data_IF_911015271317
#
_entry.id   IF_911015271317
#
_cell.length_a   1.000
_cell.length_b   1.000
_cell.length_c   1.000
_cell.angle_alpha   90.00
_cell.angle_beta   90.00
_cell.angle_gamma   90.00
#
_symmetry.space_group_name_H-M   'P 1'
#
loop_
_entity.id
_entity.type
_entity.pdbx_description
1 polymer ?
#
# COMPACT_ATOMS: atom_id res chain seq x y z
N UNK A 1 3.64 -1.00 -21.31
CA UNK A 1 4.23 -0.09 -20.73
C UNK A 1 4.60 0.15 -19.18
N UNK A 2 4.96 1.10 -18.65
CA UNK A 2 5.72 1.32 -17.47
C UNK A 2 4.66 0.34 -16.18
N UNK A 3 3.49 0.52 -16.37
CA UNK A 3 2.12 0.07 -15.06
C UNK A 3 2.96 -1.81 -15.01
N UNK A 4 3.13 -2.20 -16.17
CA UNK A 4 3.05 -3.80 -15.65
C UNK A 4 4.67 -4.27 -15.58
N UNK A 5 5.40 -3.26 -16.16
CA UNK A 5 6.77 -3.36 -15.75
C UNK A 5 7.11 -3.57 -14.43
N UNK A 6 6.42 -2.21 -13.77
CA UNK A 6 6.59 -1.57 -12.22
C UNK A 6 5.98 -3.15 -11.85
N UNK A 7 4.63 -3.68 -11.71
CA UNK A 7 4.18 -4.42 -11.11
C UNK A 7 4.84 -5.87 -10.99
N UNK A 8 5.68 -6.01 -12.12
CA UNK A 8 6.34 -7.31 -11.75
C UNK A 8 8.01 -6.60 -10.88
N UNK A 9 8.41 -5.90 -11.41
CA UNK A 9 9.48 -5.49 -10.28
C UNK A 9 9.32 -5.23 -8.96
N UNK A 10 8.35 -4.99 -8.50
CA UNK A 10 7.48 -5.22 -7.48
C UNK A 10 7.15 -6.22 -7.10
N UNK A 11 6.74 -7.49 -7.68
CA UNK A 11 6.61 -9.02 -7.49
C UNK A 11 7.82 -9.31 -6.69
N UNK A 12 8.92 -8.88 -8.03
CA UNK A 12 10.30 -9.52 -7.65
C UNK A 12 11.16 -9.14 -6.00
N UNK A 13 10.86 -7.74 -6.14
CA UNK A 13 11.26 -7.43 -4.71
C UNK A 13 10.30 -7.82 -3.39
N UNK A 14 8.68 -8.18 -3.82
CA UNK A 14 8.15 -8.73 -2.53
C UNK A 14 8.39 -10.33 -2.40
N UNK A 15 9.47 -11.16 -3.57
CA UNK A 15 10.02 -12.21 -3.53
C UNK A 15 11.51 -12.29 -2.90
N UNK A 16 12.22 -11.40 -3.04
CA UNK A 16 13.78 -11.02 -2.92
C UNK A 16 13.83 -10.73 -1.53
N UNK A 17 13.37 -9.42 -0.97
CA UNK A 17 13.85 -9.08 -0.11
C UNK A 17 12.84 -8.98 0.84
N UNK A 18 11.44 -9.36 0.68
CA UNK A 18 10.43 -9.93 1.91
C UNK A 18 9.78 -11.25 1.78
N UNK A 19 10.32 -12.18 1.32
CA UNK A 19 10.37 -13.43 1.15
C UNK A 19 8.96 -14.06 1.08
N UNK A 20 8.43 -13.37 0.22
CA UNK A 20 6.43 -13.45 0.02
C UNK A 20 6.68 -14.92 -0.75
N UNK A 21 5.98 -15.71 -0.55
CA UNK A 21 5.38 -16.89 -0.84
C UNK A 21 4.17 -17.51 -1.74
N UNK A 22 3.90 -18.21 -2.35
CA UNK A 22 2.21 -18.34 -2.88
C UNK A 22 1.51 -18.72 -1.69
N UNK A 23 1.77 -19.32 -1.01
CA UNK A 23 0.92 -19.84 0.28
C UNK A 23 0.17 -18.31 1.29
N UNK A 24 1.22 -17.36 0.68
CA UNK A 24 1.00 -16.05 1.95
C UNK A 24 -0.49 -15.56 1.80
N UNK A 25 -1.34 -15.30 2.80
CA UNK A 25 -2.37 -14.40 3.07
C UNK A 25 -1.99 -12.93 3.15
N UNK A 26 -2.27 -11.94 1.75
CA UNK A 26 -1.60 -10.68 1.44
C UNK A 26 -2.66 -10.01 1.69
N UNK A 27 -2.38 -8.70 2.53
CA UNK A 27 -3.10 -7.19 2.17
C UNK A 27 -2.35 -6.41 1.35
N UNK A 28 -2.99 -5.61 0.47
CA UNK A 28 -2.57 -4.49 -0.18
C UNK A 28 -3.28 -3.47 -0.09
N UNK A 29 -2.51 -2.23 0.93
CA UNK A 29 -2.80 -1.17 1.37
C UNK A 29 -2.37 -0.04 0.99
N UNK A 30 -3.67 0.39 -0.11
CA UNK A 30 -3.76 1.19 -1.08
C UNK A 30 -3.42 0.55 -2.36
N UNK A 31 -4.23 -0.55 -2.68
CA UNK A 31 -4.19 -0.99 -4.05
C UNK A 31 -4.58 -0.11 -5.45
N UNK A 32 -5.26 0.81 -5.52
CA UNK A 32 -4.62 1.56 -6.65
C UNK A 32 -5.87 1.19 -7.88
N UNK A 33 -5.31 1.01 -8.73
CA UNK A 33 -5.66 0.58 -9.83
C UNK A 33 -5.60 -1.20 -10.18
N UNK A 34 -4.78 -1.80 -8.87
CA UNK A 34 -4.73 -3.22 -9.26
C UNK A 34 -2.90 -3.93 -10.13
N UNK A 35 -1.88 -2.46 -9.52
CA UNK A 35 -0.73 -2.50 -10.36
C UNK A 35 -0.08 -3.48 -9.75
N UNK A 36 0.01 -3.63 -8.30
CA UNK A 36 0.74 -4.69 -7.85
C UNK A 36 0.34 -6.14 -7.97
N UNK A 37 -1.39 -5.80 -7.77
CA UNK A 37 -2.52 -7.48 -8.02
C UNK A 37 -1.97 -8.14 -9.07
N UNK A 38 -1.83 -7.13 -10.29
CA UNK A 38 -1.93 -7.87 -11.96
C UNK A 38 -1.14 -9.26 -11.49
N UNK A 39 0.28 -8.91 -11.30
CA UNK A 39 1.16 -9.95 -11.18
C UNK A 39 1.16 -10.75 -9.80
N UNK A 40 0.61 -10.65 -9.10
CA UNK A 40 0.40 -11.71 -8.04
C UNK A 40 -0.81 -12.62 -8.21
N UNK A 41 -1.40 -12.36 -9.47
CA UNK A 41 -2.58 -13.26 -9.34
C UNK A 41 -1.79 -14.48 -10.20
N UNK A 42 -1.15 -14.43 -10.66
CA UNK A 42 0.05 -15.73 -11.42
C UNK A 42 0.65 -16.33 -10.55
N UNK A 43 0.87 -15.69 -9.37
CA UNK A 43 1.82 -16.25 -8.29
C UNK A 43 1.28 -16.67 -6.66
N UNK A 44 -0.11 -15.73 -6.71
CA UNK A 44 -0.86 -16.57 -4.80
C UNK A 44 -1.61 -17.30 -5.23
N UNK A 45 -1.50 -18.30 -4.51
CA UNK A 45 -2.40 -19.30 -4.25
C UNK A 45 -3.56 -18.77 -3.42
N UNK A 46 -3.19 -18.50 -2.33
CA UNK A 46 -4.27 -17.59 -1.38
C UNK A 46 -4.58 -16.66 -1.47
N UNK A 47 -5.55 -16.26 -0.45
CA UNK A 47 -6.48 -14.87 -0.31
C UNK A 47 -5.40 -13.74 -0.30
N UNK A 48 -5.93 -12.87 -1.53
CA UNK A 48 -5.26 -11.43 -1.46
C UNK A 48 -6.59 -10.49 -0.75
N UNK A 49 -6.39 -9.94 -0.44
CA UNK A 49 -6.99 -8.09 0.03
C UNK A 49 -6.55 -6.90 -0.58
N UNK A 50 -7.37 -6.35 -1.01
CA UNK A 50 -6.94 -5.11 -1.72
C UNK A 50 -7.97 -3.84 -0.74
N UNK A 51 -7.27 -2.55 -0.23
CA UNK A 51 -8.27 -1.47 -0.49
C UNK A 51 -7.69 -0.17 -0.64
N UNK A 52 -8.00 0.77 -1.18
CA UNK A 52 -8.06 1.91 -1.61
C UNK A 52 -9.22 2.94 -1.52
N UNK A 53 -9.15 4.37 -1.50
CA UNK A 53 -9.86 5.45 -1.52
C UNK A 53 -10.59 5.67 -2.76
N UNK A 54 -9.74 5.66 -3.97
CA UNK A 54 -10.15 5.60 -5.00
C UNK A 54 -11.66 4.73 -5.37
N UNK A 55 -12.55 5.38 -5.87
CA UNK A 55 -13.37 4.29 -5.91
C UNK A 55 -13.37 3.72 -7.66
N UNK A 56 -13.15 4.66 -8.45
CA UNK A 56 -12.76 3.86 -10.13
C UNK A 56 -11.54 3.01 -9.86
N UNK A 57 -10.78 3.25 -9.13
CA UNK A 57 -9.72 1.99 -9.36
C UNK A 57 -10.25 0.71 -8.35
N UNK A 58 -11.26 0.74 -7.07
CA UNK A 58 -11.83 -0.43 -6.49
C UNK A 58 -12.71 -1.37 -7.00
N UNK A 59 -13.71 -0.56 -8.26
CA UNK A 59 -14.15 -0.53 -8.94
C UNK A 59 -13.63 -1.87 -10.56
N UNK A 60 -12.56 -0.84 -10.67
CA UNK A 60 -11.97 -1.48 -11.79
C UNK A 60 -11.55 -3.17 -11.38
N UNK A 61 -10.95 -2.70 -10.68
CA UNK A 61 -10.12 -4.05 -9.49
C UNK A 61 -11.25 -5.38 -9.38
N UNK A 62 -12.67 -5.27 -8.86
CA UNK A 62 -13.34 -5.83 -8.66
C UNK A 62 -13.76 -6.51 -10.12
N UNK A 63 -13.96 -5.79 -10.96
CA UNK A 63 -14.95 -5.95 -12.53
C UNK A 63 -13.88 -6.84 -13.60
N UNK A 64 -12.70 -6.75 -13.48
CA UNK A 64 -11.46 -7.17 -13.84
C UNK A 64 -10.31 -8.09 -13.65
N UNK A 65 -10.11 -7.81 -12.02
CA UNK A 65 -9.35 -9.12 -11.22
C UNK A 65 -10.20 -9.77 -10.06
N UNK A 66 -11.13 -9.62 -9.50
CA UNK A 66 -11.92 -10.49 -8.66
C UNK A 66 -12.69 -11.31 -9.44
N UNK A 67 -13.18 -10.54 -10.45
CA UNK A 67 -14.38 -11.89 -11.48
C UNK A 67 -13.49 -13.61 -11.90
N UNK A 68 -12.13 -12.70 -12.17
CA UNK A 68 -11.31 -14.03 -12.86
C UNK A 68 -10.45 -14.57 -11.57
N UNK A 69 -10.29 -14.25 -10.90
CA UNK A 69 -9.40 -14.33 -9.59
C UNK A 69 -9.94 -14.28 -8.27
N UNK A 70 -10.79 -15.32 -8.33
CA UNK A 70 -12.05 -15.48 -6.73
C UNK A 70 -11.46 -15.18 -5.53
N UNK A 71 -10.15 -15.56 -5.24
CA UNK A 71 -9.14 -15.27 -4.10
C UNK A 71 -8.96 -13.66 -3.51
N UNK A 72 -8.81 -12.98 -4.85
CA UNK A 72 -8.43 -11.23 -5.24
C UNK A 72 -9.71 -10.57 -4.38
N UNK A 73 -9.40 -9.66 -3.77
CA UNK A 73 -10.71 -9.01 -3.23
C UNK A 73 -10.14 -7.40 -3.26
N UNK A 74 -11.39 -6.62 -3.19
CA UNK A 74 -10.91 -5.35 -3.03
C UNK A 74 -12.17 -4.26 -2.60
N UNK A 75 -11.61 -3.65 -2.05
CA UNK A 75 -12.93 -2.52 -0.87
C UNK A 75 -12.51 -1.33 -0.98
N UNK A 76 -13.80 -0.34 -1.03
CA UNK A 76 -13.62 1.04 -0.80
C UNK A 76 -13.39 1.41 0.59
N UNK A 77 -12.10 2.15 0.73
CA UNK A 77 -11.79 2.46 2.01
C UNK A 77 -12.36 4.02 2.18
N UNK A 78 -13.64 4.31 3.33
CA UNK A 78 -14.48 5.61 3.58
C UNK A 78 -13.61 6.25 4.26
N UNK A 79 -12.19 6.93 3.65
CA UNK A 79 -11.24 7.44 4.34
C UNK A 79 -11.15 9.00 3.58
N UNK A 80 -11.50 10.12 4.78
CA UNK A 80 -11.40 11.34 3.42
C UNK A 80 -10.02 11.56 2.93
N UNK A 81 -9.88 12.02 1.85
CA UNK A 81 -8.52 12.20 1.49
C UNK A 81 -9.16 13.37 0.05
N UNK A 82 -8.16 14.63 0.39
CA UNK A 82 -8.83 16.22 -0.34
C UNK A 82 -8.49 15.76 -1.99
N UNK A 83 -7.56 15.18 -2.44
CA UNK A 83 -7.50 14.64 -3.82
C UNK A 83 -8.41 13.63 -4.40
N UNK A 84 -8.28 12.57 -3.55
CA UNK A 84 -8.44 11.24 -4.08
C UNK A 84 -10.11 10.99 -3.73
N UNK A 85 -10.41 11.36 -2.82
CA UNK A 85 -11.68 10.89 -1.84
C UNK A 85 -12.89 11.94 -0.76
N UNK A 86 -12.90 13.07 -1.56
CA UNK A 86 -13.18 14.13 -0.48
C UNK A 86 -14.39 14.57 0.79
N UNK A 87 -15.38 13.23 0.05
CA UNK A 87 -16.31 13.13 0.57
C UNK A 87 -16.40 11.84 1.38
N UNK A 88 -15.22 11.71 1.94
CA UNK A 88 -14.91 10.05 2.78
C UNK A 88 -15.38 10.52 4.22
N UNK A 89 -15.05 10.01 5.14
CA UNK A 89 -16.13 10.13 6.41
C UNK A 89 -15.31 10.30 7.46
N UNK A 90 -14.44 9.21 6.96
CA UNK A 90 -13.18 8.91 8.33
C UNK A 90 -11.95 9.72 8.27
N UNK A 91 -11.04 10.23 8.84
CA UNK A 91 -9.61 10.85 8.54
C UNK A 91 -8.39 9.07 9.15
N UNK A 92 -7.43 9.59 8.40
CA UNK A 92 -7.05 8.42 7.84
C UNK A 92 -6.20 8.19 9.44
N UNK A 93 -5.89 8.86 10.34
CA UNK A 93 -5.44 9.02 11.49
C UNK A 93 -6.35 8.01 12.56
N UNK A 94 -7.75 7.88 12.30
CA UNK A 94 -8.83 7.15 12.63
C UNK A 94 -9.32 6.09 11.98
N UNK A 95 -8.95 5.70 11.01
CA UNK A 95 -9.22 4.34 9.86
C UNK A 95 -8.90 3.57 10.81
N UNK A 96 -9.45 2.31 11.16
CA UNK A 96 -9.74 1.30 11.41
C UNK A 96 -9.83 -0.14 9.64
N UNK A 97 -8.28 -0.92 9.96
CA UNK A 97 -8.47 -1.35 8.88
C UNK A 97 -9.77 -2.85 9.02
N UNK A 98 -10.58 -2.84 8.18
CA UNK A 98 -12.11 -3.76 8.30
C UNK A 98 -11.55 -5.52 8.60
N UNK A 99 -10.27 -5.74 9.16
CA UNK A 99 -9.90 -7.03 9.25
C UNK A 99 -9.83 -7.67 10.41
N UNK A 100 -9.76 -8.76 11.05
CA UNK A 100 -9.65 -8.94 12.20
C UNK A 100 -7.73 -9.38 12.82
N UNK A 101 -7.83 -9.31 13.84
CA UNK A 101 -6.81 -9.31 14.27
C UNK A 101 -5.43 -10.29 13.82
N UNK A 102 -4.27 -10.34 13.39
CA UNK A 102 -3.48 -11.51 12.91
C UNK A 102 -4.24 -12.49 11.53
N UNK A 103 -4.56 -11.65 10.70
CA UNK A 103 -5.35 -12.11 9.74
C UNK A 103 -4.36 -12.59 8.54
N UNK A 104 -3.22 -12.08 8.27
CA UNK A 104 -2.40 -12.13 7.39
C UNK A 104 -1.07 -12.14 7.20
N UNK A 105 -0.63 -12.91 6.40
CA UNK A 105 0.84 -13.34 6.52
C UNK A 105 1.84 -12.08 6.24
N UNK A 106 1.24 -11.80 5.13
CA UNK A 106 2.00 -10.52 4.32
C UNK A 106 1.00 -9.25 4.13
N UNK A 107 2.22 -8.20 4.30
CA UNK A 107 1.15 -6.81 4.48
C UNK A 107 2.17 -5.76 3.58
N UNK A 108 1.79 -5.30 2.71
CA UNK A 108 2.64 -3.57 1.96
C UNK A 108 1.83 -2.56 1.59
N UNK A 109 2.24 -1.60 1.89
CA UNK A 109 1.82 -0.51 1.74
C UNK A 109 2.96 0.12 0.53
N UNK A 110 2.90 0.66 -0.96
CA UNK A 110 3.54 1.07 -2.02
C UNK A 110 3.20 2.34 -1.93
N UNK A 111 3.63 3.33 -1.90
CA UNK A 111 3.55 5.16 -2.69
C UNK A 111 1.90 5.79 -1.54
N UNK A 112 1.76 5.17 -0.14
CA UNK A 112 0.51 5.36 0.69
C UNK A 112 1.37 6.45 1.49
N UNK A 113 2.22 5.57 2.31
CA UNK A 113 2.85 6.75 3.23
C UNK A 113 3.31 8.03 3.26
N UNK A 114 3.68 7.73 2.09
CA UNK A 114 4.79 9.01 1.34
C UNK A 114 3.41 10.02 1.33
N UNK A 115 2.01 9.70 1.26
CA UNK A 115 0.87 10.72 1.26
C UNK A 115 0.08 11.15 2.60
N UNK A 116 0.76 10.61 3.69
CA UNK A 116 0.03 10.63 5.44
C UNK A 116 0.64 11.81 5.90
N UNK A 117 0.32 12.39 6.98
CA UNK A 117 0.73 12.81 7.41
C UNK A 117 1.13 11.91 8.96
N UNK A 118 2.19 12.10 9.80
CA UNK A 118 2.43 11.71 10.82
C UNK A 118 2.04 10.57 11.95
N UNK A 119 0.89 11.27 12.22
CA UNK A 119 -0.36 11.01 12.77
C UNK A 119 -1.08 9.56 12.41
N UNK A 120 -1.25 10.03 10.58
CA UNK A 120 -1.57 8.49 10.07
C UNK A 120 -1.17 7.76 9.86
N UNK A 121 0.12 8.00 9.77
CA UNK A 121 1.22 7.11 9.59
C UNK A 121 1.48 6.03 10.73
N UNK A 122 1.85 6.72 12.27
CA UNK A 122 1.48 6.15 13.21
C UNK A 122 0.53 5.52 12.68
N UNK A 123 -0.80 6.18 12.81
CA UNK A 123 -2.33 4.52 12.72
C UNK A 123 -2.31 3.69 11.84
N UNK A 124 -1.33 3.19 10.26
CA UNK A 124 -1.20 2.83 9.60
C UNK A 124 -0.38 1.62 10.27
N UNK A 125 0.78 1.97 10.41
CA UNK A 125 1.64 1.04 11.01
C UNK A 125 1.12 0.46 12.29
N UNK A 126 0.54 0.43 13.22
CA UNK A 126 -0.54 -0.01 14.16
C UNK A 126 -1.46 -0.54 14.04
N UNK A 127 -1.75 0.18 12.61
CA UNK A 127 -3.21 -1.19 12.12
C UNK A 127 -2.74 -2.12 11.22
N UNK A 128 -1.28 -1.87 10.87
CA UNK A 128 -0.73 -3.05 10.19
C UNK A 128 -0.40 -3.75 10.71
N UNK A 129 0.49 -3.34 12.03
CA UNK A 129 1.05 -4.39 13.17
C UNK A 129 -0.37 -5.69 13.68
N UNK A 130 -1.73 -4.80 13.77
CA UNK A 130 -2.40 -5.39 14.46
C UNK A 130 -3.07 -6.48 13.82
N UNK A 131 -3.23 -6.71 12.19
CA UNK A 131 -3.28 -7.46 10.94
C UNK A 131 -2.80 -8.46 10.70
N UNK A 132 -1.34 -8.66 11.38
CA UNK A 132 -0.40 -9.14 10.56
C UNK A 132 -0.55 -10.44 11.80
N UNK A 133 0.17 -11.31 11.32
CA UNK A 133 0.11 -12.82 12.19
C UNK A 133 1.25 -12.24 12.52
N UNK A 134 1.73 -12.76 13.79
CA UNK A 134 3.02 -13.34 14.66
C UNK A 134 3.81 -14.00 13.46
N UNK A 135 5.29 -13.34 13.14
CA UNK A 135 6.14 -13.84 12.42
C UNK A 135 5.31 -13.66 10.59
N UNK A 136 4.81 -12.23 10.82
CA UNK A 136 4.18 -12.06 9.17
C UNK A 136 5.16 -11.30 9.05
N UNK A 137 5.07 -10.78 8.01
CA UNK A 137 6.25 -9.57 6.98
C UNK A 137 5.52 -8.56 6.59
N UNK A 138 6.30 -7.29 6.40
CA UNK A 138 5.47 -6.36 5.73
C UNK A 138 6.74 -5.81 4.76
N UNK A 139 6.13 -5.15 3.87
CA UNK A 139 6.92 -4.21 2.95
C UNK A 139 6.67 -2.94 3.08
N UNK A 140 6.73 -1.49 3.42
CA UNK A 140 6.35 -0.26 3.24
C UNK A 140 7.36 0.64 2.61
N UNK A 141 6.97 1.73 1.56
CA UNK A 141 8.06 2.75 0.89
C UNK A 141 7.71 3.62 1.52
N UNK A 142 8.63 4.36 2.02
CA UNK A 142 9.33 5.78 2.62
C UNK A 142 9.84 6.69 1.36
N UNK A 143 9.46 8.11 1.66
CA UNK A 143 10.60 8.75 1.62
C UNK A 143 11.55 8.65 3.10
N UNK A 144 12.82 8.51 3.32
CA UNK A 144 14.19 8.57 4.41
C UNK A 144 14.35 9.91 4.62
N UNK A 145 14.40 10.72 5.48
CA UNK A 145 15.58 11.69 5.57
C UNK A 145 16.32 11.37 6.32
N UNK A 146 17.54 11.26 5.78
CA UNK A 146 18.58 11.17 6.60
C UNK A 146 19.74 11.94 6.06
N UNK A 147 20.72 12.17 6.76
CA UNK A 147 21.85 13.57 6.45
C UNK A 147 22.02 13.22 4.66
N UNK A 148 22.26 12.17 4.33
CA UNK A 148 22.57 12.33 2.89
C UNK A 148 21.43 12.09 2.11
N UNK A 149 20.57 12.57 2.21
CA UNK A 149 19.03 12.48 1.83
C UNK A 149 19.06 14.33 1.57
N UNK A 150 19.24 14.63 2.72
CA UNK A 150 19.15 16.45 2.83
C UNK A 150 20.29 16.50 2.65
N UNK A 151 21.26 16.41 2.29
CA UNK A 151 22.29 16.78 1.19
C UNK A 151 21.70 16.69 -0.30
N UNK A 152 21.75 15.82 -0.53
CA UNK A 152 21.38 15.50 -1.67
C UNK A 152 20.58 16.46 -2.33
N UNK A 153 19.32 16.99 -1.48
CA UNK A 153 18.33 17.91 -1.22
C UNK A 153 18.66 19.42 -1.69
N UNK A 154 19.69 19.62 -0.80
CA UNK A 154 20.15 21.05 -0.64
C UNK A 154 20.79 21.44 -2.08
N UNK A 155 22.02 20.34 -2.35
CA UNK A 155 22.45 20.45 -3.54
C UNK A 155 21.64 20.53 -4.97
N UNK A 156 20.80 20.14 -4.80
CA UNK A 156 20.14 19.30 -6.12
C UNK A 156 20.27 18.51 -6.36
N UNK A 157 20.58 17.74 -6.09
CA UNK A 157 20.85 16.57 -6.83
C UNK A 157 19.72 15.05 -6.39
N UNK A 158 18.53 15.93 -5.30
CA UNK A 158 17.64 15.34 -5.15
C UNK A 158 17.24 14.34 -6.70
N UNK A 159 16.10 13.15 -6.57
CA UNK A 159 15.55 12.50 -7.93
C UNK A 159 14.34 13.06 -7.40
N UNK A 160 13.50 13.12 -6.47
CA UNK A 160 11.97 14.11 -5.79
C UNK A 160 12.33 15.37 -5.69
N UNK A 161 11.56 16.16 -5.98
CA UNK A 161 11.48 17.57 -5.50
C UNK A 161 10.61 17.51 -5.06
N UNK A 162 10.33 18.56 -3.40
CA UNK A 162 9.62 18.25 -2.44
C UNK A 162 9.08 20.00 -2.25
N UNK A 163 7.83 19.86 -2.70
CA UNK A 163 7.03 20.97 -2.98
C UNK A 163 6.52 21.46 -1.87
N UNK A 164 6.25 20.81 -0.82
CA UNK A 164 5.74 21.33 0.41
C UNK A 164 6.03 20.75 1.51
N UNK A 165 6.38 21.77 2.44
CA UNK A 165 7.02 21.83 4.12
C UNK A 165 5.77 21.90 4.70
N UNK A 166 5.40 20.76 5.22
CA UNK A 166 4.48 20.86 6.37
C UNK A 166 5.10 20.98 8.01
N UNK A 167 6.15 21.30 7.86
CA UNK A 167 6.78 21.54 9.55
C UNK A 167 7.41 20.30 10.05
N UNK A 168 6.68 18.98 9.77
CA UNK A 168 6.80 17.88 10.47
C UNK A 168 7.53 16.64 10.08
N UNK A 169 8.84 17.32 9.18
CA UNK A 169 9.83 16.79 9.22
C UNK A 169 11.53 17.24 8.88
#
# INVERSE_FOLDING_TARGET
>A
GDFVRIGREFLDIFKTEASLLPSDTVLDVGSGIGRMAIPLTDYLENRYEGFDVVPEGVNWCQKYISSRFPNFNFQLADIHNRSYHPSGKVRANAYVFPYEQDSFSFVFATSVLTHLLPDAVDNYISQIARVLKPDGRCLLTFFLLNDRSRENLECGHAQADFKFDNGTY
#
